data_IF_747250433975
#
_entry.id   IF_747250433975
#
_cell.length_a   1.000
_cell.length_b   1.000
_cell.length_c   1.000
_cell.angle_alpha   90.00
_cell.angle_beta   90.00
_cell.angle_gamma   90.00
#
_symmetry.space_group_name_H-M   'P 1'
#
loop_
_entity.id
_entity.type
_entity.pdbx_description
1 polymer ?
#
# COMPACT_ATOMS: atom_id res chain seq x y z
N UNK A 1 -31.88 46.62 41.48
CA UNK A 1 -32.54 45.14 41.29
C UNK A 1 -30.94 44.42 41.15
N UNK A 2 -30.27 43.73 42.43
CA UNK A 2 -29.13 42.92 42.13
C UNK A 2 -29.37 41.63 42.38
N UNK A 3 -29.29 40.75 41.28
CA UNK A 3 -29.22 39.68 41.51
C UNK A 3 -28.01 38.56 41.97
N UNK A 4 -28.41 38.20 43.30
CA UNK A 4 -26.58 37.24 44.18
C UNK A 4 -27.17 36.16 43.20
N UNK A 5 -25.96 35.51 42.86
CA UNK A 5 -25.94 33.86 42.07
C UNK A 5 -25.31 33.48 43.22
N UNK A 6 -26.07 32.00 43.80
CA UNK A 6 -25.29 31.35 44.57
C UNK A 6 -23.91 30.29 44.15
N UNK A 7 -22.95 30.15 44.39
CA UNK A 7 -21.76 29.62 44.37
C UNK A 7 -21.91 28.07 44.54
N UNK A 8 -22.11 27.44 43.31
CA UNK A 8 -22.35 25.91 43.24
C UNK A 8 -20.78 25.33 43.94
N UNK A 9 -21.73 24.69 44.77
CA UNK A 9 -20.94 23.43 45.62
C UNK A 9 -21.03 22.35 45.04
N UNK A 10 -19.70 22.03 44.25
CA UNK A 10 -19.73 21.03 43.73
C UNK A 10 -18.41 20.52 44.97
N UNK A 11 -18.65 19.52 45.75
CA UNK A 11 -17.80 19.33 46.64
C UNK A 11 -17.83 17.37 46.38
N UNK A 12 -16.66 17.28 45.50
CA UNK A 12 -16.53 15.62 45.29
C UNK A 12 -15.67 15.06 46.47
N UNK A 13 -15.75 15.55 47.65
CA UNK A 13 -15.05 14.14 48.90
C UNK A 13 -16.03 13.58 49.42
N UNK A 14 -16.28 12.45 48.76
CA UNK A 14 -16.68 11.29 49.19
C UNK A 14 -15.64 11.12 50.15
N UNK A 15 -15.95 10.73 52.10
CA UNK A 15 -15.50 9.97 52.88
C UNK A 15 -15.16 8.56 52.31
N UNK A 16 -13.58 8.25 52.53
CA UNK A 16 -13.05 7.08 52.26
C UNK A 16 -14.13 5.80 53.20
N UNK A 17 -14.93 5.17 52.55
CA UNK A 17 -15.73 4.42 53.84
C UNK A 17 -15.01 3.07 53.22
N UNK A 18 -14.30 2.61 54.05
CA UNK A 18 -13.05 1.04 54.15
C UNK A 18 -14.50 0.42 54.01
N UNK A 19 -14.74 -0.57 53.10
CA UNK A 19 -15.80 -1.75 53.10
C UNK A 19 -15.25 -2.49 54.11
N UNK A 20 -15.85 -2.94 55.01
CA UNK A 20 -15.25 -3.91 56.19
C UNK A 20 -15.65 -5.27 55.29
N UNK A 21 -16.43 -5.50 54.85
CA UNK A 21 -17.41 -6.51 53.93
C UNK A 21 -17.26 -6.93 52.41
N UNK A 22 -17.01 -8.18 52.18
CA UNK A 22 -16.95 -8.58 51.03
C UNK A 22 -18.05 -8.22 50.42
N UNK A 23 -18.45 -7.56 49.25
CA UNK A 23 -19.46 -6.95 48.62
C UNK A 23 -19.95 -8.37 47.10
N UNK A 24 -20.87 -8.72 47.25
CA UNK A 24 -21.72 -9.96 46.28
C UNK A 24 -20.85 -9.17 44.86
N UNK A 25 -20.69 -10.52 44.46
CA UNK A 25 -19.96 -10.26 42.92
C UNK A 25 -21.55 -9.65 41.96
N UNK A 26 -21.32 -8.46 41.27
CA UNK A 26 -22.30 -8.09 40.38
C UNK A 26 -22.35 -8.74 39.22
N UNK A 27 -23.12 -9.81 38.99
CA UNK A 27 -23.64 -10.47 37.82
C UNK A 27 -24.26 -9.39 37.29
N UNK A 28 -24.17 -9.62 35.81
CA UNK A 28 -25.11 -8.75 34.47
C UNK A 28 -26.11 -9.68 33.96
N UNK A 29 -27.60 -9.29 34.60
CA UNK A 29 -28.56 -10.14 34.25
C UNK A 29 -28.87 -10.71 32.65
N UNK A 30 -28.16 -9.53 31.88
CA UNK A 30 -28.37 -9.61 30.39
C UNK A 30 -27.17 -10.59 29.84
N UNK A 31 -26.15 -11.24 30.60
CA UNK A 31 -25.32 -12.11 29.83
C UNK A 31 -25.25 -13.50 30.82
N UNK A 32 -26.55 -14.42 30.45
CA UNK A 32 -26.95 -15.66 30.42
C UNK A 32 -25.80 -16.11 31.01
N UNK A 33 -25.77 -17.05 32.08
CA UNK A 33 -24.67 -17.95 33.05
C UNK A 33 -23.74 -18.68 31.90
N UNK A 34 -22.60 -17.89 31.43
CA UNK A 34 -21.93 -18.65 31.24
C UNK A 34 -20.94 -19.03 32.69
N UNK A 35 -20.96 -20.45 32.84
CA UNK A 35 -19.89 -20.86 33.82
C UNK A 35 -18.46 -20.91 33.25
N UNK A 36 -17.84 -20.05 33.79
CA UNK A 36 -16.50 -19.96 33.49
C UNK A 36 -16.04 -21.12 33.41
N UNK A 37 -14.67 -21.95 32.52
CA UNK A 37 -14.88 -23.14 31.75
C UNK A 37 -13.71 -23.36 33.14
N UNK A 38 -14.09 -24.30 33.71
CA UNK A 38 -13.34 -25.36 34.78
C UNK A 38 -11.81 -25.30 34.47
N UNK A 39 -11.30 -24.94 35.38
CA UNK A 39 -9.59 -25.38 34.73
C UNK A 39 -9.38 -26.65 34.23
N UNK A 40 -9.17 -26.93 33.29
CA UNK A 40 -8.93 -27.91 32.33
C UNK A 40 -7.54 -28.53 33.40
N UNK A 41 -7.83 -29.78 34.27
CA UNK A 41 -6.87 -30.54 34.69
C UNK A 41 -5.22 -30.96 33.51
N UNK A 42 -4.47 -30.99 34.06
CA UNK A 42 -3.31 -31.10 32.77
C UNK A 42 -3.66 -32.48 32.30
N UNK A 43 -4.07 -32.42 30.85
CA UNK A 43 -4.11 -33.97 30.29
C UNK A 43 -2.07 -34.42 30.13
N UNK A 44 -1.75 -35.66 30.33
CA UNK A 44 -0.13 -36.03 29.57
C UNK A 44 -0.97 -35.73 28.44
N UNK A 45 0.61 -35.74 28.00
CA UNK A 45 0.76 -34.85 26.62
C UNK A 45 1.61 -36.41 25.85
N UNK A 46 0.32 -36.15 24.86
CA UNK A 46 0.61 -37.08 23.40
C UNK A 46 1.85 -36.16 22.85
N UNK A 47 2.69 -37.92 22.22
CA UNK A 47 3.69 -37.43 21.54
C UNK A 47 3.13 -36.69 20.22
N UNK A 48 3.71 -35.31 19.97
CA UNK A 48 3.40 -34.61 18.83
C UNK A 48 4.28 -35.54 17.22
N UNK A 49 3.52 -35.70 16.34
CA UNK A 49 3.78 -35.80 15.36
C UNK A 49 4.35 -35.62 14.46
N UNK A 50 5.75 -35.68 13.69
CA UNK A 50 6.68 -34.84 13.26
C UNK A 50 6.05 -33.79 11.92
N UNK A 51 5.81 -32.89 11.41
CA UNK A 51 5.30 -32.30 10.47
C UNK A 51 6.26 -32.34 9.33
N UNK A 52 6.27 -32.93 8.28
CA UNK A 52 6.79 -32.91 6.89
C UNK A 52 7.04 -31.73 6.42
N UNK A 53 8.26 -31.49 6.34
CA UNK A 53 8.85 -30.40 5.17
C UNK A 53 8.46 -30.23 4.27
N UNK A 54 8.22 -28.53 3.88
CA UNK A 54 7.77 -28.06 2.93
C UNK A 54 8.51 -28.13 1.51
N UNK A 55 7.84 -28.31 0.40
CA UNK A 55 8.61 -28.54 -0.76
C UNK A 55 9.74 -27.37 -1.60
N UNK A 56 10.07 -28.00 -2.12
CA UNK A 56 11.72 -26.80 -2.45
C UNK A 56 10.74 -25.89 -3.54
N UNK A 57 11.26 -24.83 -4.07
CA UNK A 57 10.79 -23.61 -5.30
C UNK A 57 10.96 -24.58 -6.39
N UNK A 58 10.44 -24.42 -7.35
CA UNK A 58 10.61 -24.49 -8.91
C UNK A 58 11.85 -23.83 -9.52
N UNK A 59 12.65 -24.52 -10.20
CA UNK A 59 13.85 -23.39 -10.50
C UNK A 59 13.36 -22.33 -11.93
N UNK A 60 14.25 -21.16 -12.41
CA UNK A 60 13.56 -20.07 -13.06
C UNK A 60 13.58 -20.88 -14.17
N UNK A 61 12.73 -20.24 -15.40
CA UNK A 61 13.14 -20.92 -16.64
C UNK A 61 14.12 -19.74 -17.27
N UNK A 62 14.86 -20.13 -18.01
CA UNK A 62 15.39 -19.20 -18.70
C UNK A 62 15.13 -19.20 -20.35
N UNK A 63 14.84 -18.26 -21.07
CA UNK A 63 14.57 -18.69 -22.47
C UNK A 63 15.51 -18.50 -23.43
N UNK A 64 15.70 -19.54 -24.37
CA UNK A 64 16.74 -20.08 -25.17
C UNK A 64 16.26 -19.10 -26.63
N UNK A 65 16.94 -18.70 -26.79
CA UNK A 65 17.38 -17.77 -27.86
C UNK A 65 18.21 -19.32 -29.20
N UNK A 66 17.03 -18.72 -30.32
CA UNK A 66 17.55 -19.21 -31.81
C UNK A 66 16.36 -18.77 -32.41
N UNK A 67 16.22 -17.95 -33.70
CA UNK A 67 17.11 -18.31 -34.96
C UNK A 67 15.54 -18.38 -35.83
N UNK A 68 16.12 -17.85 -36.77
CA UNK A 68 15.73 -17.70 -38.67
C UNK A 68 14.54 -16.17 -38.74
N UNK A 69 14.55 -15.83 -39.84
CA UNK A 69 14.84 -16.10 -40.91
C UNK A 69 15.23 -15.12 -42.04
N UNK A 70 15.88 -15.19 -43.37
CA UNK A 70 16.18 -15.71 -44.33
C UNK A 70 15.10 -14.71 -44.83
N UNK A 71 15.55 -15.06 -46.41
CA UNK A 71 15.13 -14.34 -47.51
C UNK A 71 14.31 -14.16 -48.77
N UNK A 72 14.06 -13.41 -49.39
CA UNK A 72 13.53 -13.40 -50.60
C UNK A 72 12.75 -11.87 -51.11
N UNK A 73 12.99 -11.10 -51.66
CA UNK A 73 12.86 -10.72 -53.05
C UNK A 73 11.41 -10.83 -53.77
N UNK A 74 10.76 -9.31 -54.06
CA UNK A 74 10.18 -9.30 -55.68
C UNK A 74 10.28 -8.23 -56.19
N UNK A 75 10.77 -8.11 -57.46
CA UNK A 75 11.05 -7.30 -58.30
C UNK A 75 10.18 -5.99 -59.07
N UNK A 76 11.15 -5.37 -59.39
CA UNK A 76 10.67 -4.47 -60.57
C UNK A 76 11.65 -3.02 -60.63
N UNK A 77 11.61 -2.43 -62.07
CA UNK A 77 12.91 -2.32 -62.57
C UNK A 77 12.76 -1.19 -62.88
N UNK A 78 14.03 -0.09 -63.31
CA UNK A 78 14.45 0.85 -63.71
C UNK A 78 15.05 2.61 -63.26
N UNK A 79 16.51 2.26 -63.26
CA UNK A 79 16.84 3.19 -63.72
C UNK A 79 18.34 3.10 -63.76
N UNK A 80 19.21 3.17 -64.27
CA UNK A 80 21.07 3.01 -64.90
C UNK A 80 21.43 4.24 -64.43
N UNK A 81 21.27 4.11 -62.93
CA UNK A 81 22.72 5.00 -62.18
C UNK A 81 23.93 4.52 -61.68
N UNK A 82 25.41 4.39 -62.64
CA UNK A 82 26.27 3.40 -62.04
C UNK A 82 26.28 3.53 -60.08
N UNK A 83 25.95 2.25 -59.36
CA UNK A 83 25.65 2.23 -58.33
C UNK A 83 27.15 1.92 -57.78
N UNK A 84 28.27 1.92 -57.54
CA UNK A 84 29.46 1.51 -56.56
C UNK A 84 28.82 0.37 -55.81
N UNK A 85 29.00 -0.27 -55.64
CA UNK A 85 28.53 -1.20 -54.81
C UNK A 85 28.64 -1.12 -53.03
N UNK A 86 27.37 -0.56 -52.58
CA UNK A 86 27.82 -0.10 -50.71
C UNK A 86 28.79 -0.88 -50.35
N UNK A 87 29.74 -1.46 -50.82
CA UNK A 87 30.82 -2.09 -49.69
C UNK A 87 32.24 -2.11 -50.79
N UNK A 88 32.46 -1.80 -52.06
CA UNK A 88 33.54 -1.33 -52.90
C UNK A 88 34.68 -0.60 -52.13
N UNK A 89 35.44 -1.63 -51.43
CA UNK A 89 36.94 -0.70 -50.64
C UNK A 89 37.63 -0.52 -51.86
N UNK A 90 37.93 1.38 -52.02
CA UNK A 90 38.70 1.56 -52.57
C UNK A 90 39.73 2.88 -52.15
N UNK A 91 40.87 1.93 -51.81
CA UNK A 91 42.44 1.94 -51.20
C UNK A 91 43.12 3.46 -51.62
N UNK A 92 42.51 3.96 -52.22
CA UNK A 92 43.02 5.11 -53.63
C UNK A 92 42.50 6.73 -53.22
N UNK A 93 41.47 6.68 -53.08
CA UNK A 93 40.28 7.32 -51.94
C UNK A 93 40.96 8.08 -50.24
N UNK A 94 41.25 9.23 -50.33
CA UNK A 94 41.81 9.18 -49.49
C UNK A 94 40.85 9.10 -47.97
N UNK A 95 40.52 8.11 -47.67
CA UNK A 95 39.76 7.03 -47.03
C UNK A 95 38.94 8.52 -46.18
N UNK A 96 37.47 8.02 -46.09
CA UNK A 96 36.98 9.22 -45.34
C UNK A 96 37.19 8.18 -44.09
N UNK A 97 38.16 8.67 -43.10
CA UNK A 97 38.70 8.26 -41.98
C UNK A 97 37.70 8.40 -40.91
N UNK A 98 36.68 6.92 -40.56
CA UNK A 98 35.67 6.57 -40.04
C UNK A 98 36.23 7.28 -38.80
N UNK A 99 35.39 8.50 -38.53
CA UNK A 99 35.95 9.03 -36.73
C UNK A 99 35.35 8.15 -35.95
N UNK A 100 36.36 6.79 -35.63
CA UNK A 100 36.55 6.40 -34.50
C UNK A 100 35.75 6.91 -33.55
N UNK A 101 35.90 8.25 -33.29
CA UNK A 101 35.25 8.85 -31.65
C UNK A 101 34.03 9.35 -32.07
N UNK A 102 33.65 9.91 -33.50
CA UNK A 102 32.42 10.29 -33.48
C UNK A 102 31.32 8.94 -33.36
N UNK A 103 31.89 7.85 -33.99
CA UNK A 103 31.02 6.56 -34.06
C UNK A 103 30.62 6.55 -32.66
N UNK A 104 32.19 6.23 -31.78
CA UNK A 104 31.36 5.66 -30.29
C UNK A 104 30.98 6.80 -29.63
N UNK A 105 31.09 8.46 -29.94
CA UNK A 105 30.41 9.12 -28.97
C UNK A 105 29.00 9.25 -29.66
N UNK A 106 28.80 8.87 -30.72
CA UNK A 106 27.14 8.64 -31.07
C UNK A 106 26.15 7.48 -30.64
N UNK A 107 27.22 6.48 -30.87
CA UNK A 107 26.53 4.97 -29.89
C UNK A 107 26.42 5.30 -28.45
N UNK A 108 27.61 5.72 -28.19
CA UNK A 108 27.73 6.03 -26.40
C UNK A 108 26.71 7.19 -26.30
N UNK A 109 25.97 8.19 -26.99
CA UNK A 109 24.91 9.05 -26.52
C UNK A 109 23.73 7.94 -26.95
N UNK A 110 23.34 7.25 -28.04
CA UNK A 110 22.39 6.63 -28.18
C UNK A 110 21.73 5.96 -27.21
N UNK A 111 23.06 4.77 -26.70
CA UNK A 111 23.24 3.79 -25.47
C UNK A 111 22.56 4.46 -24.36
N UNK A 112 23.25 5.63 -23.93
CA UNK A 112 22.84 6.74 -23.18
C UNK A 112 21.68 7.33 -22.62
N UNK A 113 20.97 7.42 -23.87
CA UNK A 113 19.49 8.18 -24.28
C UNK A 113 18.32 6.85 -23.87
N UNK A 114 18.94 5.69 -24.16
CA UNK A 114 18.31 4.78 -24.48
C UNK A 114 18.39 3.64 -22.49
N UNK A 115 19.37 4.03 -21.91
CA UNK A 115 19.58 3.96 -20.62
C UNK A 115 19.67 4.41 -19.82
N UNK A 116 19.44 5.95 -19.79
CA UNK A 116 19.04 6.81 -18.96
C UNK A 116 17.88 6.62 -18.59
N UNK A 117 17.12 6.36 -17.51
CA UNK A 117 15.93 6.05 -16.59
C UNK A 117 15.49 7.81 -16.95
N UNK A 118 14.31 7.81 -17.78
CA UNK A 118 14.32 9.15 -17.74
C UNK A 118 12.97 9.33 -16.59
N UNK A 119 12.40 8.45 -16.76
CA UNK A 119 11.48 8.04 -15.64
C UNK A 119 12.15 7.68 -14.21
N UNK A 120 11.09 8.35 -12.98
CA UNK A 120 11.71 7.48 -11.86
C UNK A 120 10.27 6.01 -11.23
N UNK A 121 9.77 5.92 -11.96
CA UNK A 121 8.90 4.63 -12.27
C UNK A 121 9.65 3.08 -12.63
N UNK A 122 10.75 3.46 -13.74
CA UNK A 122 11.21 2.66 -14.89
C UNK A 122 12.53 1.93 -14.19
N UNK A 123 13.32 3.56 -13.47
CA UNK A 123 14.59 2.95 -11.99
C UNK A 123 13.76 3.96 -11.63
N UNK A 124 13.31 3.49 -10.15
CA UNK A 124 13.83 4.15 -8.80
C UNK A 124 14.83 4.58 -8.38
N UNK A 125 14.96 5.75 -8.14
CA UNK A 125 16.12 6.45 -7.05
C UNK A 125 15.41 6.01 -5.59
N UNK A 126 15.56 5.22 -5.68
CA UNK A 126 15.51 4.48 -3.80
C UNK A 126 15.71 5.44 -3.00
N UNK A 127 15.31 6.69 -2.96
CA UNK A 127 15.67 7.39 -1.85
C UNK A 127 14.55 7.19 -0.16
N UNK A 128 15.07 6.19 0.55
CA UNK A 128 14.74 5.84 1.46
C UNK A 128 14.37 6.19 2.80
N UNK A 129 13.85 7.48 2.26
CA UNK A 129 12.91 8.35 3.19
C UNK A 129 11.26 7.78 3.36
N UNK A 130 11.19 8.77 4.91
CA UNK A 130 9.56 8.35 5.21
C UNK A 130 8.57 8.89 4.28
N UNK A 131 9.26 10.02 3.26
CA UNK A 131 8.53 10.24 2.18
C UNK A 131 8.12 9.19 1.12
N UNK A 132 8.50 8.22 0.69
CA UNK A 132 8.89 7.31 -0.24
C UNK A 132 7.16 6.87 -0.74
N UNK A 133 6.44 6.56 0.75
CA UNK A 133 5.24 5.74 0.67
C UNK A 133 4.37 6.91 0.15
N UNK A 134 4.36 8.11 0.10
CA UNK A 134 3.33 9.28 -0.31
C UNK A 134 3.69 10.15 -1.81
N UNK A 135 4.24 9.33 -2.91
CA UNK A 135 4.68 10.33 -3.79
C UNK A 135 3.88 9.48 -4.60
N UNK A 136 3.04 10.24 -5.90
CA UNK A 136 2.24 10.08 -6.78
C UNK A 136 3.16 10.14 -8.27
N UNK A 137 3.59 9.47 -8.78
CA UNK A 137 3.43 9.84 -10.28
C UNK A 137 2.97 10.36 -11.18
N UNK A 138 2.98 11.49 -11.80
CA UNK A 138 1.96 12.02 -13.20
C UNK A 138 2.10 11.09 -14.32
N UNK A 139 1.48 10.40 -15.12
CA UNK A 139 1.87 9.88 -16.32
C UNK A 139 -0.15 9.66 -17.11
N UNK A 140 0.61 9.81 -18.06
CA UNK A 140 -0.91 10.14 -19.00
C UNK A 140 -1.44 8.65 -19.23
N UNK A 141 -0.86 7.49 -19.08
CA UNK A 141 -0.87 6.03 -19.29
C UNK A 141 -1.36 5.59 -18.32
N UNK A 142 -2.91 5.29 -18.09
CA UNK A 142 -3.70 4.89 -16.44
C UNK A 142 -3.60 5.07 -15.08
N UNK A 143 -4.61 5.12 -14.38
CA UNK A 143 -4.69 5.12 -12.90
C UNK A 143 -3.97 4.03 -12.65
N UNK A 144 -2.87 4.23 -12.18
CA UNK A 144 -2.12 3.27 -10.94
C UNK A 144 -2.74 3.52 -9.50
N UNK A 145 -1.91 2.37 -8.80
CA UNK A 145 -2.02 3.08 -7.14
C UNK A 145 -1.12 4.48 -7.01
N UNK A 146 -0.37 4.37 -7.06
CA UNK A 146 0.68 5.62 -7.47
C UNK A 146 0.71 6.44 -8.63
N UNK A 147 0.28 6.65 -9.31
CA UNK A 147 0.19 6.90 -10.65
C UNK A 147 -1.17 7.73 -10.99
N UNK A 148 -1.12 8.65 -11.73
CA UNK A 148 -2.18 9.96 -12.29
C UNK A 148 -2.34 10.08 -13.56
N UNK A 149 -2.84 10.62 -14.23
CA UNK A 149 -3.16 11.21 -15.70
C UNK A 149 -2.56 12.97 -15.58
N UNK A 150 -3.69 13.75 -14.67
CA UNK A 150 -3.43 14.84 -14.39
C UNK A 150 -2.97 15.26 -12.77
N UNK A 151 -2.70 16.73 -12.80
CA UNK A 151 -1.67 17.10 -11.69
C UNK A 151 -3.04 17.15 -10.49
N UNK A 152 -4.11 17.32 -10.92
CA UNK A 152 -5.52 17.25 -10.02
C UNK A 152 -6.09 16.00 -9.69
N UNK A 153 -6.18 15.15 -10.53
CA UNK A 153 -6.29 13.75 -10.20
C UNK A 153 -4.99 13.21 -9.17
N UNK A 154 -3.70 13.46 -9.44
CA UNK A 154 -2.43 13.06 -8.58
C UNK A 154 -2.75 13.66 -7.28
N UNK A 155 -2.94 14.48 -7.23
CA UNK A 155 -3.67 15.20 -5.79
C UNK A 155 -4.91 14.51 -4.95
N UNK A 156 -5.60 14.26 -5.91
CA UNK A 156 -7.27 13.53 -5.28
C UNK A 156 -6.55 11.97 -4.74
N UNK A 157 -5.65 11.49 -5.48
CA UNK A 157 -4.80 9.92 -5.05
C UNK A 157 -4.19 10.52 -3.90
N UNK A 158 -3.14 11.19 -4.12
CA UNK A 158 -2.52 11.79 -2.53
C UNK A 158 -3.26 11.88 -1.55
N UNK A 159 -3.85 12.13 -1.51
CA UNK A 159 -4.86 12.96 -0.12
C UNK A 159 -5.92 11.35 -0.04
N UNK A 160 -6.10 10.91 -0.56
CA UNK A 160 -6.74 9.81 -0.73
C UNK A 160 -5.83 8.62 0.07
N UNK A 161 -4.34 8.12 -0.19
CA UNK A 161 -3.03 7.84 0.33
C UNK A 161 -3.33 8.51 2.12
N UNK A 162 -3.72 9.78 2.02
CA UNK A 162 -3.30 10.52 3.55
C UNK A 162 -4.18 10.10 4.27
N UNK A 163 -5.72 9.51 3.56
CA UNK A 163 -6.37 9.44 4.07
C UNK A 163 -6.43 8.06 5.05
N UNK A 164 -6.24 7.15 4.12
CA UNK A 164 -6.17 5.82 4.12
C UNK A 164 -4.78 5.51 5.49
N UNK A 165 -3.88 6.40 5.23
CA UNK A 165 -2.29 6.27 6.26
C UNK A 165 -2.89 7.04 7.65
N UNK A 166 -3.84 7.67 7.49
CA UNK A 166 -4.32 8.36 8.69
C UNK A 166 -3.75 9.44 9.20
N UNK A 167 -2.94 10.22 8.26
CA UNK A 167 -1.60 11.12 8.93
C UNK A 167 -2.45 12.32 9.62
N UNK A 168 -3.72 13.04 8.74
CA UNK A 168 -3.86 14.14 9.77
C UNK A 168 -4.79 13.55 11.03
N UNK A 169 -5.07 12.44 11.71
CA UNK A 169 -5.24 11.96 12.53
C UNK A 169 -4.32 11.38 13.73
N UNK A 170 -2.51 11.18 12.81
CA UNK A 170 -1.28 10.86 13.66
C UNK A 170 -0.87 12.07 14.22
N UNK A 171 -0.87 12.98 13.08
CA UNK A 171 -0.58 14.20 13.33
C UNK A 171 -1.34 14.93 14.56
N UNK A 172 -2.73 15.41 14.25
CA UNK A 172 -3.44 15.53 15.67
C UNK A 172 -2.94 14.97 17.13
N UNK A 173 -3.04 13.26 16.94
CA UNK A 173 -2.76 12.79 18.38
C UNK A 173 -1.02 12.86 18.59
N UNK A 174 -0.42 13.36 18.35
CA UNK A 174 0.61 13.62 18.65
C UNK A 174 0.99 15.49 19.13
N UNK A 175 0.48 15.85 18.33
CA UNK A 175 0.54 17.73 18.84
C UNK A 175 0.46 17.52 19.98
N UNK A 176 -0.59 16.51 20.72
CA UNK A 176 -0.44 16.81 22.54
C UNK A 176 -0.60 15.68 23.13
N UNK A 177 0.53 15.72 23.88
CA UNK A 177 0.86 14.42 24.68
C UNK A 177 -0.58 13.62 25.46
N UNK A 178 -1.42 12.63 25.39
CA UNK A 178 -2.31 11.94 25.79
C UNK A 178 -1.88 10.69 26.78
N UNK A 179 -2.15 11.26 28.01
CA UNK A 179 -1.52 9.80 29.01
C UNK A 179 -2.31 8.56 29.13
N UNK A 180 -1.31 7.24 29.20
CA UNK A 180 -1.65 6.41 28.75
C UNK A 180 -2.86 6.03 28.80
N UNK A 181 -3.44 5.94 29.74
CA UNK A 181 -5.17 5.25 30.46
C UNK A 181 -5.82 6.26 30.18
N UNK A 182 -6.21 7.55 29.34
CA UNK A 182 -6.93 8.59 28.47
C UNK A 182 -6.98 7.43 27.26
N UNK A 183 -5.77 7.28 26.33
CA UNK A 183 -5.44 6.95 25.53
C UNK A 183 -6.27 5.45 25.56
N UNK A 184 -5.83 4.45 26.34
CA UNK A 184 -6.96 3.17 26.64
C UNK A 184 -8.44 3.11 26.15
N UNK A 185 -8.92 4.14 28.00
CA UNK A 185 -10.34 4.41 27.38
C UNK A 185 -10.93 4.97 25.87
N UNK A 186 -10.13 6.29 24.92
CA UNK A 186 -10.93 6.35 24.27
C UNK A 186 -10.48 5.62 23.09
N UNK A 187 -9.54 4.47 22.83
CA UNK A 187 -9.42 3.51 21.75
C UNK A 187 -10.48 2.30 22.14
N UNK A 188 -10.77 1.65 23.51
CA UNK A 188 -12.13 1.27 23.37
C UNK A 188 -13.30 1.36 23.78
N UNK A 189 -13.60 2.91 23.60
CA UNK A 189 -15.01 3.50 22.34
C UNK A 189 -14.61 3.53 21.55
N UNK A 190 -13.79 3.98 20.69
CA UNK A 190 -13.32 4.04 19.18
C UNK A 190 -13.81 2.79 18.66
N UNK A 191 -13.45 1.65 18.95
CA UNK A 191 -13.67 0.42 18.77
C UNK A 191 -14.54 -0.25 19.18
N UNK A 192 -15.23 -0.09 19.92
CA UNK A 192 -16.70 -0.28 20.03
C UNK A 192 -17.82 0.47 19.14
N UNK A 193 -17.71 1.37 19.08
CA UNK A 193 -18.15 2.38 18.41
C UNK A 193 -18.47 1.79 16.50
N UNK A 194 -16.97 1.54 16.22
CA UNK A 194 -16.69 0.79 15.22
C UNK A 194 -17.46 -0.31 15.05
N UNK A 195 -17.19 -1.71 15.89
CA UNK A 195 -17.89 -2.80 16.07
C UNK A 195 -19.35 -2.94 16.11
N UNK A 196 -20.40 -1.43 16.58
CA UNK A 196 -21.37 -1.39 17.08
C UNK A 196 -22.04 -0.86 15.44
N UNK A 197 -21.69 0.08 15.04
CA UNK A 197 -21.31 1.03 13.31
C UNK A 197 -21.69 -0.15 12.20
N UNK A 198 -20.65 -1.38 12.87
CA UNK A 198 -20.73 -2.16 11.72
C UNK A 198 -21.34 -3.43 11.67
N UNK A 199 -21.98 -3.79 12.60
CA UNK A 199 -23.27 -4.72 13.33
C UNK A 199 -24.26 -4.50 13.07
N UNK A 200 -24.69 -2.93 13.28
CA UNK A 200 -25.86 -2.13 13.02
C UNK A 200 -26.07 -1.85 10.89
N UNK A 201 -24.78 -1.71 10.68
CA UNK A 201 -24.99 -1.58 9.48
C UNK A 201 -25.54 -2.80 8.64
N UNK A 202 -25.23 -4.36 9.04
CA UNK A 202 -25.09 -5.32 9.13
C UNK A 202 -27.14 -5.56 9.26
N UNK A 203 -27.69 -5.41 10.55
CA UNK A 203 -28.93 -5.39 10.45
C UNK A 203 -29.55 -5.11 9.86
N UNK A 204 -29.12 -3.56 8.95
CA UNK A 204 -30.07 -2.41 8.52
C UNK A 204 -30.57 -3.10 6.72
N UNK A 205 -28.93 -3.98 6.66
CA UNK A 205 -28.90 -4.66 5.20
C UNK A 205 -29.89 -5.53 5.25
N UNK A 206 -30.00 -6.15 6.73
CA UNK A 206 -30.67 -7.54 6.25
C UNK A 206 -32.12 -7.41 6.41
N UNK A 207 -32.74 -6.38 7.19
CA UNK A 207 -33.78 -6.12 7.35
C UNK A 207 -34.17 -5.56 5.98
N UNK A 208 -33.43 -4.59 4.97
CA UNK A 208 -34.12 -4.04 3.66
C UNK A 208 -33.93 -5.41 2.53
N UNK A 209 -33.24 -6.53 3.48
CA UNK A 209 -33.38 -7.82 2.47
C UNK A 209 -34.78 -8.89 2.89
N UNK A 210 -34.96 -8.75 3.88
CA UNK A 210 -36.16 -8.88 4.27
C UNK A 210 -37.59 -8.96 3.95
N UNK A 211 -37.30 -7.20 3.52
CA UNK A 211 -38.77 -6.38 2.77
C UNK A 211 -38.54 -6.08 2.03
N UNK A 212 -37.58 -6.84 0.97
CA UNK A 212 -37.06 -7.35 -0.57
C UNK A 212 -38.02 -8.31 -0.76
N UNK A 213 -37.46 -9.46 0.22
CA UNK A 213 -38.77 -11.00 0.03
C UNK A 213 -40.15 -10.88 0.37
N UNK A 214 -40.27 -9.66 1.10
CA UNK A 214 -41.89 -9.38 1.68
C UNK A 214 -42.46 -10.24 2.14
N UNK A 215 -41.23 -10.33 3.51
CA UNK A 215 -41.17 -10.50 5.04
C UNK A 215 -41.48 -9.22 6.00
#
# INVERSE_FOLDING_TARGET
MTFSIPPRRFSTALPLQIPSNPRPVRSNPLIGNIAAPEAAQPRPSEPRAPVPPPPPPPPPFLPSSATTAAAAEEASAESKTEEKSPFAYNALEASPFIDIANIISDKGAAYARAHLPLSPTERPNVRTKAVAGRTVFIKDYRLGPQSAPTPLAALRVLDRMCRDQKIRNKYHSQKFHERKGLKKKRLRSQRWRARFKTGFKAAVTRVLELKKQGW
#
